data_IF_754594036213
#
_entry.id   IF_754594036213
#
_cell.length_a   1.000
_cell.length_b   1.000
_cell.length_c   1.000
_cell.angle_alpha   90.00
_cell.angle_beta   90.00
_cell.angle_gamma   90.00
#
_symmetry.space_group_name_H-M   'P 1'
#
loop_
_entity.id
_entity.type
_entity.pdbx_description
1 polymer ?
#
# COMPACT_ATOMS: atom_id res chain seq x y z
N UNK A 1 -8.39 14.91 -0.43
CA UNK A 1 -7.39 14.06 0.25
C UNK A 1 -8.45 12.35 0.14
N UNK A 2 -7.82 11.78 -0.89
CA UNK A 2 -7.85 10.22 -1.14
C UNK A 2 -6.94 9.51 -0.08
N UNK A 3 -7.72 9.02 1.01
CA UNK A 3 -7.25 7.08 1.80
C UNK A 3 -7.78 6.42 0.95
N UNK A 4 -7.26 5.28 0.59
CA UNK A 4 -7.63 4.06 0.32
C UNK A 4 -6.75 3.14 0.98
N UNK A 5 -8.35 2.56 2.24
CA UNK A 5 -7.88 1.59 3.30
C UNK A 5 -7.82 0.41 2.83
N UNK A 6 -6.91 -0.42 2.61
CA UNK A 6 -6.77 -1.88 2.41
C UNK A 6 -6.43 -2.51 3.75
N UNK A 7 -7.40 -3.36 4.03
CA UNK A 7 -6.88 -4.20 5.03
C UNK A 7 -7.44 -5.58 4.18
N UNK A 8 -6.16 -6.31 3.94
CA UNK A 8 -5.58 -7.75 3.69
C UNK A 8 -6.25 -8.15 2.00
N UNK A 9 -5.03 -7.17 0.89
CA UNK A 9 -5.46 -7.89 0.09
C UNK A 9 -4.25 -9.19 -0.23
N UNK A 10 -4.34 -10.25 -0.26
CA UNK A 10 -3.72 -10.86 -0.86
C UNK A 10 -2.54 -10.53 -1.86
N UNK A 11 -3.41 -10.06 -2.44
CA UNK A 11 -2.65 -9.83 -3.88
C UNK A 11 -2.99 -8.08 -4.68
N UNK A 12 -2.04 -7.21 -5.43
CA UNK A 12 -3.01 -6.43 -6.22
C UNK A 12 -1.99 -4.95 -5.77
N UNK A 13 -1.23 -4.78 -4.53
CA UNK A 13 -0.57 -3.41 -4.14
C UNK A 13 -0.28 -2.66 -5.63
N UNK A 14 0.69 -3.89 -6.20
CA UNK A 14 1.43 -2.65 -7.69
C UNK A 14 0.32 -2.46 -8.50
N UNK A 15 -0.63 -3.08 -8.42
CA UNK A 15 -1.96 -2.70 -9.43
C UNK A 15 -2.55 -1.15 -8.85
N UNK A 16 -2.51 -0.94 -7.74
CA UNK A 16 -3.03 0.07 -7.04
C UNK A 16 -2.00 1.23 -7.00
N UNK A 17 -0.90 0.74 -7.10
CA UNK A 17 0.35 1.85 -7.11
C UNK A 17 0.36 2.80 -8.02
N UNK A 18 0.20 1.67 -9.57
CA UNK A 18 0.46 1.87 -10.85
C UNK A 18 -1.33 3.36 -10.94
N UNK A 19 -2.11 2.47 -10.56
CA UNK A 19 -3.65 3.59 -10.94
C UNK A 19 -3.33 4.63 -10.29
N UNK A 20 -2.30 4.71 -8.27
CA UNK A 20 -2.53 5.89 -7.98
C UNK A 20 -1.44 7.22 -8.32
N UNK A 21 -0.51 6.75 -9.36
CA UNK A 21 0.55 7.03 -10.06
C UNK A 21 -0.14 7.77 -11.49
N UNK A 22 -1.44 7.18 -12.07
CA UNK A 22 -1.95 7.66 -13.33
C UNK A 22 -2.93 8.66 -12.60
N UNK A 23 -3.61 8.43 -12.06
CA UNK A 23 -4.11 9.20 -11.18
C UNK A 23 -3.93 10.55 -10.30
N UNK A 24 -2.95 10.71 -10.31
CA UNK A 24 -1.88 11.94 -9.21
C UNK A 24 -2.57 11.75 -8.02
N UNK A 25 -3.29 10.52 -7.48
CA UNK A 25 -3.50 10.24 -6.03
C UNK A 25 -2.41 9.80 -5.13
N UNK A 26 -2.41 10.05 -3.77
CA UNK A 26 -1.25 9.27 -3.46
C UNK A 26 -1.87 7.78 -2.92
N UNK A 27 -0.75 6.67 -2.18
CA UNK A 27 -1.47 5.54 -2.04
C UNK A 27 -0.82 5.45 -0.53
N UNK A 28 -1.35 5.06 0.38
CA UNK A 28 -1.34 4.98 1.89
C UNK A 28 -1.70 3.08 2.81
N UNK A 29 -0.36 2.72 2.50
CA UNK A 29 -0.70 1.01 3.31
C UNK A 29 -0.84 0.88 4.64
N UNK A 30 -2.00 0.88 5.19
CA UNK A 30 -2.06 0.81 6.87
C UNK A 30 -1.90 -0.88 6.88
N UNK A 31 -0.27 -1.38 7.76
CA UNK A 31 -1.07 -2.92 7.72
C UNK A 31 -0.56 -3.18 9.15
N UNK A 32 -0.53 -4.08 9.98
CA UNK A 32 0.26 -4.40 11.73
C UNK A 32 1.31 -5.19 11.01
N UNK A 33 1.62 -5.46 9.77
CA UNK A 33 2.85 -6.79 9.53
C UNK A 33 3.04 -6.13 7.67
N UNK A 34 3.97 -4.84 7.57
CA UNK A 34 4.50 -4.77 6.06
C UNK A 34 4.84 -6.00 5.32
N UNK A 35 5.69 -7.19 6.23
CA UNK A 35 6.67 -8.28 5.60
C UNK A 35 5.31 -9.10 5.13
N UNK A 36 4.07 -9.54 5.28
CA UNK A 36 2.99 -9.76 4.44
C UNK A 36 3.18 -9.36 3.01
N UNK A 37 3.88 -7.83 2.70
CA UNK A 37 4.10 -7.73 1.14
C UNK A 37 5.39 -7.31 0.93
N UNK A 38 6.57 -7.53 2.00
CA UNK A 38 7.37 -8.03 1.15
C UNK A 38 8.03 -8.65 -0.39
N UNK A 39 7.22 -9.61 -0.90
CA UNK A 39 7.23 -9.85 -2.26
C UNK A 39 6.65 -8.40 -3.32
N UNK A 40 5.69 -7.58 -3.10
CA UNK A 40 5.07 -6.93 -3.73
C UNK A 40 6.26 -5.36 -3.29
N UNK A 41 6.12 -5.41 -2.43
CA UNK A 41 7.00 -3.91 -1.62
C UNK A 41 8.40 -4.09 -2.38
N UNK A 42 9.25 -5.17 -2.78
CA UNK A 42 10.64 -5.23 -3.04
C UNK A 42 10.78 -4.91 -5.10
N UNK A 43 9.20 -4.86 -5.35
CA UNK A 43 9.28 -4.92 -6.76
C UNK A 43 8.99 -3.22 -7.45
N UNK A 44 8.47 -2.48 -6.25
CA UNK A 44 7.72 -1.23 -6.24
C UNK A 44 8.56 -0.09 -6.03
N UNK A 45 8.51 0.78 -6.23
CA UNK A 45 9.36 2.58 -5.90
C UNK A 45 8.70 3.05 -4.75
N UNK A 46 9.37 3.33 -3.57
CA UNK A 46 8.91 3.23 -2.37
C UNK A 46 8.24 4.95 -2.16
N UNK A 47 8.40 5.59 -3.42
CA UNK A 47 7.77 6.75 -3.49
C UNK A 47 5.95 6.76 -4.11
N UNK A 48 5.83 5.39 -4.50
CA UNK A 48 4.58 4.78 -5.00
C UNK A 48 3.52 4.99 -3.60
N UNK A 49 4.10 4.01 -2.93
CA UNK A 49 3.24 3.58 -1.55
C UNK A 49 3.91 4.21 -0.36
N UNK A 50 3.05 4.68 0.83
CA UNK A 50 3.62 4.83 1.72
C UNK A 50 3.21 3.72 2.91
N UNK A 51 3.91 3.20 3.22
CA UNK A 51 3.95 1.94 4.09
C UNK A 51 3.85 2.94 5.61
N UNK A 52 2.63 2.80 6.49
CA UNK A 52 2.66 2.88 8.25
C UNK A 52 2.37 1.65 8.99
N UNK A 53 3.25 1.45 9.83
CA UNK A 53 2.89 -0.08 10.69
C UNK A 53 1.86 0.56 11.61
N UNK A 54 0.73 0.00 11.97
CA UNK A 54 0.25 0.30 12.89
C UNK A 54 -0.90 -1.08 13.07
N UNK A 55 -1.33 -1.34 14.39
CA UNK A 55 -2.60 -2.15 15.05
C UNK A 55 -3.83 -1.88 14.15
N UNK A 56 -4.19 -2.31 13.35
CA UNK A 56 -5.64 -1.86 12.38
C UNK A 56 -6.52 -3.12 13.32
N UNK A 57 -6.23 -3.56 14.96
CA UNK A 57 -7.49 -4.09 15.42
C UNK A 57 -7.79 -3.37 16.55
N UNK A 58 -6.80 -1.84 16.86
CA UNK A 58 -7.65 -1.25 18.20
C UNK A 58 -8.23 -0.37 17.89
#
# INVERSE_FOLDING_TARGET
MNIIALEALTFGLGRLAEASKKYGCSLTLLTRDKTVYSYELSSLDERLVKVVEIDTFE
#
